data_IF_689152343531
#
_entry.id   IF_689152343531
#
_cell.length_a   1.000
_cell.length_b   1.000
_cell.length_c   1.000
_cell.angle_alpha   90.00
_cell.angle_beta   90.00
_cell.angle_gamma   90.00
#
_symmetry.space_group_name_H-M   'P 1'
#
loop_
_entity.id
_entity.type
_entity.pdbx_description
1 polymer ?
#
# COMPACT_ATOMS: atom_id res chain seq x y z
N UNK A 1 9.98 -16.98 -20.06
CA UNK A 1 10.02 -15.66 -19.68
C UNK A 1 11.44 -15.44 -19.89
N UNK A 2 12.33 -15.92 -18.43
CA UNK A 2 14.00 -15.72 -18.66
C UNK A 2 14.54 -16.08 -20.03
N UNK A 3 13.85 -16.82 -20.89
CA UNK A 3 14.94 -17.03 -22.35
C UNK A 3 14.58 -15.93 -22.95
N UNK A 4 13.34 -15.53 -22.90
CA UNK A 4 12.57 -14.02 -23.61
C UNK A 4 13.74 -13.23 -22.83
N UNK A 5 14.15 -12.82 -22.08
CA UNK A 5 14.78 -11.33 -21.18
C UNK A 5 15.98 -11.79 -22.31
N UNK A 6 16.47 -13.29 -21.96
CA UNK A 6 17.98 -13.43 -22.37
C UNK A 6 18.49 -12.87 -23.89
N UNK A 7 16.97 -13.40 -24.78
CA UNK A 7 17.05 -13.02 -26.46
C UNK A 7 16.65 -11.69 -26.48
N UNK A 8 16.21 -10.51 -25.73
CA UNK A 8 16.02 -9.56 -25.93
C UNK A 8 17.38 -8.67 -25.89
N UNK A 9 17.87 -9.26 -24.43
CA UNK A 9 19.50 -9.09 -24.04
C UNK A 9 20.80 -8.77 -25.61
N UNK A 10 20.37 -9.88 -26.21
CA UNK A 10 21.52 -10.47 -27.29
C UNK A 10 21.02 -9.47 -28.45
N UNK A 11 19.84 -9.10 -29.05
CA UNK A 11 18.73 -8.73 -29.84
C UNK A 11 19.45 -6.70 -29.39
N UNK A 12 20.31 -6.49 -28.18
CA UNK A 12 20.77 -5.21 -28.00
C UNK A 12 19.79 -3.47 -28.37
N UNK A 13 18.51 -4.05 -27.53
CA UNK A 13 17.26 -3.45 -27.82
C UNK A 13 17.69 -1.96 -27.28
N UNK A 14 17.38 -0.57 -27.48
CA UNK A 14 18.00 0.59 -27.06
C UNK A 14 16.65 1.15 -26.60
N UNK A 15 15.48 0.78 -26.58
CA UNK A 15 14.29 1.67 -26.09
C UNK A 15 14.24 1.56 -24.51
N UNK A 16 14.38 2.56 -24.20
CA UNK A 16 14.70 3.39 -22.67
C UNK A 16 13.54 2.56 -21.91
N UNK A 17 12.47 2.31 -22.26
CA UNK A 17 11.17 2.02 -21.55
C UNK A 17 11.34 0.09 -21.45
N UNK A 18 11.75 -0.27 -22.34
CA UNK A 18 12.34 -1.80 -22.71
C UNK A 18 13.17 -2.28 -21.60
N UNK A 19 14.50 -1.11 -21.71
CA UNK A 19 15.57 -1.45 -20.72
C UNK A 19 15.18 -1.60 -18.92
N UNK A 20 14.45 -0.18 -18.73
CA UNK A 20 13.70 -0.26 -17.50
C UNK A 20 12.89 -1.12 -17.08
N UNK A 21 12.18 -2.08 -18.06
CA UNK A 21 11.43 -3.33 -17.86
C UNK A 21 12.27 -4.29 -17.29
N UNK A 22 13.43 -4.60 -18.04
CA UNK A 22 14.79 -5.82 -18.19
C UNK A 22 15.20 -5.58 -16.55
N UNK A 23 15.48 -4.54 -16.27
CA UNK A 23 16.37 -4.07 -15.02
C UNK A 23 15.28 -4.77 -14.20
N UNK A 24 14.15 -4.17 -14.03
CA UNK A 24 13.20 -4.37 -13.18
C UNK A 24 12.52 -5.57 -13.00
N UNK A 25 12.59 -6.45 -14.12
CA UNK A 25 11.95 -8.01 -14.35
C UNK A 25 13.89 -8.43 -13.53
N UNK A 26 14.88 -8.64 -13.50
CA UNK A 26 15.76 -9.13 -13.26
C UNK A 26 16.10 -8.61 -11.66
N UNK A 27 15.37 -7.55 -11.12
CA UNK A 27 15.70 -7.17 -9.87
C UNK A 27 13.99 -7.99 -9.36
N UNK A 28 13.32 -8.51 -9.73
CA UNK A 28 12.23 -9.19 -9.31
C UNK A 28 11.97 -10.09 -9.51
N UNK A 29 12.41 -10.71 -10.48
CA UNK A 29 12.29 -12.10 -10.71
C UNK A 29 12.15 -13.39 -9.86
N UNK A 30 12.69 -13.62 -9.09
CA UNK A 30 12.75 -14.59 -7.79
C UNK A 30 11.58 -14.31 -7.29
N UNK A 31 10.61 -13.11 -7.08
CA UNK A 31 9.92 -12.65 -5.99
C UNK A 31 8.61 -12.52 -7.22
N UNK A 32 8.50 -12.28 -8.19
CA UNK A 32 7.40 -11.94 -9.42
C UNK A 32 6.46 -13.27 -9.16
N UNK A 33 6.64 -14.64 -8.70
CA UNK A 33 5.70 -16.01 -8.92
C UNK A 33 5.59 -15.95 -6.96
N UNK A 34 5.76 -14.78 -6.61
CA UNK A 34 5.71 -15.77 -4.70
C UNK A 34 4.39 -16.11 -4.51
N UNK A 35 2.85 -15.29 -5.36
CA UNK A 35 2.22 -16.46 -4.93
C UNK A 35 1.25 -17.69 -5.44
N UNK A 36 2.76 -18.32 -6.55
CA UNK A 36 2.54 -19.75 -6.57
C UNK A 36 2.94 -20.41 -5.67
N UNK A 37 4.08 -20.08 -4.32
CA UNK A 37 4.77 -20.63 -3.29
C UNK A 37 3.55 -20.18 -2.07
N UNK A 38 2.56 -19.22 -2.04
CA UNK A 38 1.79 -19.21 -0.51
C UNK A 38 0.34 -19.28 -1.05
N UNK A 39 -0.42 -20.17 -0.64
CA UNK A 39 -1.68 -19.76 -0.80
C UNK A 39 -2.54 -18.56 -0.02
N UNK A 40 -3.09 -17.85 -0.70
CA UNK A 40 -4.08 -16.80 -0.09
C UNK A 40 -3.35 -15.33 -1.00
N UNK A 41 -2.35 -15.36 -1.55
CA UNK A 41 -1.41 -14.29 -1.91
C UNK A 41 -2.18 -14.38 -3.68
N UNK A 42 -2.65 -13.02 -3.99
CA UNK A 42 -3.42 -12.57 -5.02
C UNK A 42 -1.68 -12.47 -5.46
N UNK A 43 -2.09 -12.74 -7.01
CA UNK A 43 -1.03 -12.63 -8.11
C UNK A 43 -0.82 -10.96 -8.43
N UNK A 44 -1.81 -10.56 -7.85
CA UNK A 44 -1.95 -8.85 -8.51
C UNK A 44 -1.98 -7.94 -7.16
N UNK A 45 -1.53 -6.91 -7.03
CA UNK A 45 -1.24 -5.88 -5.85
C UNK A 45 -2.53 -4.95 -5.75
N UNK A 46 -3.80 -5.86 -6.28
CA UNK A 46 -4.75 -4.26 -6.36
C UNK A 46 -5.12 -4.20 -5.26
N UNK A 47 -5.18 -5.35 -3.90
CA UNK A 47 -5.56 -4.86 -2.87
C UNK A 47 -5.00 -3.62 -2.16
N UNK A 48 -3.60 -4.12 -2.68
CA UNK A 48 -2.83 -2.84 -1.53
C UNK A 48 -2.90 -1.45 -2.34
N UNK A 49 -3.35 -1.71 -3.46
CA UNK A 49 -3.42 -0.21 -4.06
C UNK A 49 -4.75 0.59 -4.17
N UNK A 50 -5.90 -0.53 -3.80
CA UNK A 50 -7.09 0.35 -3.07
C UNK A 50 -6.74 1.09 -1.88
N UNK A 51 -5.87 0.20 -0.82
CA UNK A 51 -5.49 0.66 0.52
C UNK A 51 -4.93 1.58 0.25
N UNK A 52 -4.47 2.37 -0.40
CA UNK A 52 -3.46 3.48 -0.55
C UNK A 52 -4.51 4.42 -1.27
N UNK A 53 -4.95 3.89 -1.85
CA UNK A 53 -6.35 5.27 -3.22
C UNK A 53 -6.88 6.34 -1.63
N UNK A 54 -7.07 6.20 -0.79
CA UNK A 54 -7.66 6.73 0.11
C UNK A 54 -6.55 8.37 0.53
N UNK A 55 -5.63 7.78 0.28
CA UNK A 55 -4.29 8.90 0.62
C UNK A 55 -3.67 9.39 -0.71
N UNK A 56 -4.24 9.06 -1.99
CA UNK A 56 -4.16 9.17 -3.21
C UNK A 56 -4.97 10.49 -3.28
N UNK A 57 -6.19 10.08 -2.94
CA UNK A 57 -7.24 10.91 -3.50
C UNK A 57 -7.65 12.32 -2.71
N UNK A 58 -6.76 11.88 -1.35
CA UNK A 58 -6.90 13.23 -0.70
C UNK A 58 -5.92 14.26 -1.14
N UNK A 59 -4.41 13.67 -1.48
CA UNK A 59 -3.39 14.23 -1.74
C UNK A 59 -3.69 15.03 -3.23
N UNK A 60 -4.47 14.38 -4.51
CA UNK A 60 -5.05 15.40 -5.09
C UNK A 60 -5.84 16.16 -5.20
N UNK A 61 -7.06 15.95 -4.56
CA UNK A 61 -7.89 16.83 -4.16
C UNK A 61 -7.35 18.07 -3.64
N UNK A 62 -6.69 18.16 -2.03
CA UNK A 62 -6.06 19.10 -1.71
C UNK A 62 -4.86 19.68 -2.44
N UNK A 63 -4.17 19.20 -3.30
CA UNK A 63 -3.09 19.91 -4.21
C UNK A 63 -2.25 19.32 -3.38
N UNK A 64 -1.94 18.37 -2.22
CA UNK A 64 -0.89 18.48 -1.59
C UNK A 64 -1.09 18.89 -0.14
N UNK A 65 -0.10 18.90 0.60
CA UNK A 65 0.06 18.89 2.15
C UNK A 65 0.77 20.39 2.47
N UNK A 66 0.44 21.35 3.01
CA UNK A 66 0.53 22.79 3.12
C UNK A 66 1.97 22.58 4.23
N UNK A 67 2.19 22.04 5.40
CA UNK A 67 2.64 20.90 6.13
C UNK A 67 3.47 19.77 6.18
N UNK A 68 5.05 19.41 6.44
CA UNK A 68 4.46 17.61 6.43
C UNK A 68 3.79 17.47 7.81
N UNK A 69 3.57 18.49 9.19
CA UNK A 69 3.30 18.11 10.22
C UNK A 69 1.50 17.66 10.15
N UNK A 70 0.87 18.22 9.23
CA UNK A 70 -0.55 18.03 8.73
C UNK A 70 -0.61 16.62 7.93
N UNK A 71 0.42 16.43 7.20
CA UNK A 71 1.05 14.98 6.41
C UNK A 71 0.37 13.70 7.99
N UNK A 72 1.57 14.47 8.37
CA UNK A 72 1.72 13.33 9.41
C UNK A 72 0.71 12.84 10.66
N UNK A 73 -0.29 13.88 11.21
CA UNK A 73 -1.95 13.58 11.27
C UNK A 73 -2.89 13.01 10.67
N UNK A 74 -2.84 13.56 9.07
CA UNK A 74 -3.55 13.04 8.37
C UNK A 74 -3.38 11.39 8.01
N UNK A 75 -1.84 11.25 8.12
CA UNK A 75 -1.73 9.60 7.57
C UNK A 75 -1.94 8.87 8.79
N UNK A 76 -1.70 9.41 10.32
CA UNK A 76 -2.30 8.41 11.31
C UNK A 76 -3.31 8.48 11.54
N UNK A 77 -4.49 9.37 11.16
CA UNK A 77 -6.09 9.53 11.53
C UNK A 77 -6.10 8.10 10.22
N UNK A 78 -5.43 8.53 8.99
CA UNK A 78 -6.36 7.29 8.04
C UNK A 78 -5.81 6.08 8.23
N UNK A 79 -4.76 5.74 8.62
CA UNK A 79 -4.16 4.36 9.41
C UNK A 79 -5.28 3.61 10.58
N UNK A 80 -6.01 4.42 11.80
CA UNK A 80 -6.72 4.23 12.61
C UNK A 80 -8.04 4.10 11.75
N UNK A 81 -8.72 4.88 10.59
CA UNK A 81 -9.72 5.02 10.16
C UNK A 81 -9.74 3.33 9.12
N UNK A 82 -8.92 3.11 8.53
CA UNK A 82 -8.59 2.18 7.67
C UNK A 82 -8.39 0.81 8.55
N UNK A 83 -7.76 0.76 10.03
CA UNK A 83 -7.55 -0.18 11.03
C UNK A 83 -8.94 -0.70 11.42
N UNK A 84 -10.00 0.47 11.54
CA UNK A 84 -11.23 -0.03 12.39
C UNK A 84 -12.17 -0.14 11.04
N UNK A 85 -12.32 -0.07 10.21
CA UNK A 85 -13.05 -0.35 8.41
C UNK A 85 -12.58 -2.13 8.49
N UNK A 86 -11.24 -2.21 8.53
CA UNK A 86 -11.08 -3.75 8.17
C UNK A 86 -11.48 -4.74 9.32
N UNK A 87 -11.64 -4.14 10.88
CA UNK A 87 -11.78 -4.79 11.63
C UNK A 87 -13.39 -4.86 11.90
N UNK A 88 -14.22 -4.11 10.93
CA UNK A 88 -15.30 -3.88 11.38
C UNK A 88 -15.84 -2.62 12.55
N UNK A 89 -15.29 -2.31 13.25
CA UNK A 89 -15.10 -1.61 14.21
C UNK A 89 -15.77 0.13 13.99
N UNK A 90 -16.50 0.47 14.80
CA UNK A 90 -17.42 1.71 14.85
C UNK A 90 -16.03 3.17 15.11
N UNK A 91 -15.59 3.52 14.06
CA UNK A 91 -14.59 4.93 14.15
C UNK A 91 -15.10 5.68 14.98
N UNK A 92 -16.57 6.08 14.62
CA UNK A 92 -16.84 7.21 15.61
C UNK A 92 -16.86 7.39 17.06
N UNK A 93 -17.02 6.22 17.31
CA UNK A 93 -17.17 5.75 18.82
C UNK A 93 -15.62 5.87 19.33
N UNK A 94 -14.67 5.13 18.44
CA UNK A 94 -13.54 5.59 18.46
C UNK A 94 -13.17 6.69 19.21
N UNK A 95 -13.19 7.09 18.25
CA UNK A 95 -13.15 8.92 18.57
C UNK A 95 -13.80 9.62 19.81
N UNK A 96 -14.59 9.09 20.15
CA UNK A 96 -15.79 9.47 21.15
C UNK A 96 -14.77 9.34 22.54
N UNK A 97 -14.16 7.89 22.58
CA UNK A 97 -13.33 7.58 23.67
C UNK A 97 -11.65 8.70 23.79
N UNK A 98 -11.47 8.14 22.62
CA UNK A 98 -9.88 9.33 22.57
C UNK A 98 -10.22 10.95 23.33
N UNK A 99 -11.42 11.55 22.68
CA UNK A 99 -11.75 12.85 23.14
C UNK A 99 -12.22 13.15 24.42
N UNK A 100 -12.72 11.85 25.28
CA UNK A 100 -13.23 11.35 26.36
C UNK A 100 -12.37 11.65 27.68
N UNK A 101 -10.50 11.32 26.88
CA UNK A 101 -9.51 11.95 28.22
C UNK A 101 -9.44 10.51 28.83
N UNK A 102 -10.18 9.57 28.60
CA UNK A 102 -9.94 7.84 29.01
C UNK A 102 -8.96 7.24 28.57
N UNK A 103 -7.77 6.32 29.23
CA UNK A 103 -7.08 5.99 29.09
C UNK A 103 -7.98 4.55 27.82
N UNK A 104 -7.31 4.48 26.76
CA UNK A 104 -7.56 3.47 25.77
C UNK A 104 -6.75 2.66 25.48
N UNK A 105 -6.80 1.52 25.26
CA UNK A 105 -5.84 0.28 24.80
C UNK A 105 -6.49 0.18 23.25
N UNK A 106 -6.12 0.59 22.64
CA UNK A 106 -6.48 -0.01 21.15
C UNK A 106 -6.26 -0.81 20.39
N UNK A 107 -5.00 -1.73 21.31
CA UNK A 107 -5.18 -3.42 20.92
C UNK A 107 -6.27 -3.91 20.97
N UNK A 108 -7.04 -3.97 22.34
CA UNK A 108 -8.39 -4.79 22.49
C UNK A 108 -9.27 -4.02 21.76
N UNK A 109 -9.45 -2.70 21.83
CA UNK A 109 -10.27 -2.20 20.93
C UNK A 109 -10.51 -2.61 19.44
N UNK A 110 -9.60 -3.00 19.21
CA UNK A 110 -9.49 -3.05 17.66
C UNK A 110 -9.72 -4.68 17.32
N UNK A 111 -8.98 -5.06 18.37
CA UNK A 111 -8.99 -7.05 18.10
C UNK A 111 -11.03 -7.25 19.24
N UNK A 112 -11.18 -8.47 18.42
CA UNK A 112 -12.38 -9.44 18.49
C UNK A 112 -13.70 -8.94 17.80
#
# INVERSE_FOLDING_TARGET
MRELVLKLREEGVIETDLEKFLKRYEQYEKKLFTYLKYEGVPPDYNEAEREFRPFVVQRKRSGGFKSPEVMRHYVGYLSLYMTCKVNGKDFDKLLDLIFSCQKIDLGSFLSY
#
